data_IF_577107277977
#
_entry.id   IF_577107277977
#
_cell.length_a   1.000
_cell.length_b   1.000
_cell.length_c   1.000
_cell.angle_alpha   90.00
_cell.angle_beta   90.00
_cell.angle_gamma   90.00
#
_symmetry.space_group_name_H-M   'P 1'
#
loop_
_entity.id
_entity.type
_entity.pdbx_description
1 polymer ?
#
# COMPACT_ATOMS: atom_id res chain seq x y z
N UNK A 1 -10.14 6.15 23.44
CA UNK A 1 -8.38 6.32 23.67
C UNK A 1 -7.23 5.86 23.11
N UNK A 2 -7.25 4.79 23.48
CA UNK A 2 -5.81 3.76 23.65
C UNK A 2 -5.76 3.03 21.78
N UNK A 3 -6.89 2.91 21.28
CA UNK A 3 -7.23 2.21 20.10
C UNK A 3 -6.45 3.52 19.27
N UNK A 4 -7.13 4.79 19.41
CA UNK A 4 -6.16 5.66 18.36
C UNK A 4 -4.95 6.29 18.14
N UNK A 5 -4.28 6.19 20.16
CA UNK A 5 -3.13 5.97 19.81
C UNK A 5 -1.87 5.16 18.93
N UNK A 6 -2.77 3.70 18.99
CA UNK A 6 -2.42 3.10 18.18
C UNK A 6 -2.45 3.46 16.75
N UNK A 7 -3.33 3.57 16.56
CA UNK A 7 -3.13 4.04 15.01
C UNK A 7 -2.71 5.01 14.28
N UNK A 8 -2.23 6.07 15.03
CA UNK A 8 -1.34 6.97 15.26
C UNK A 8 -0.30 7.08 14.69
N UNK A 9 0.34 5.88 15.67
CA UNK A 9 1.94 5.82 16.04
C UNK A 9 2.01 4.82 14.43
N UNK A 10 1.16 3.59 14.40
CA UNK A 10 1.03 3.04 13.24
C UNK A 10 1.24 4.02 11.93
N UNK A 11 0.30 4.71 11.69
CA UNK A 11 0.29 5.56 10.64
C UNK A 11 1.02 6.31 10.52
N UNK A 12 2.12 6.72 11.46
CA UNK A 12 3.75 7.66 11.07
C UNK A 12 4.74 6.42 10.83
N UNK A 13 4.45 5.51 11.31
CA UNK A 13 5.44 4.28 11.11
C UNK A 13 5.08 3.82 9.51
N UNK A 14 4.18 3.86 9.35
CA UNK A 14 3.51 3.31 7.68
C UNK A 14 4.44 4.46 6.80
N UNK A 15 3.75 5.61 7.01
CA UNK A 15 4.31 6.80 6.53
C UNK A 15 5.47 7.20 6.19
N UNK A 16 6.57 6.96 6.96
CA UNK A 16 8.15 7.08 7.27
C UNK A 16 8.50 5.80 6.15
N UNK A 17 7.53 4.55 6.28
CA UNK A 17 8.53 3.28 5.33
C UNK A 17 7.85 3.79 4.03
N UNK A 18 6.52 4.40 3.89
CA UNK A 18 6.84 4.90 1.99
C UNK A 18 7.48 5.97 1.88
N UNK A 19 8.15 6.76 2.84
CA UNK A 19 8.80 7.79 2.46
C UNK A 19 10.42 7.54 1.80
N UNK A 20 10.22 6.42 2.89
CA UNK A 20 11.97 5.64 2.70
C UNK A 20 12.17 4.83 1.15
N UNK A 21 10.92 4.37 1.31
CA UNK A 21 11.05 3.76 -0.25
C UNK A 21 10.97 4.50 -1.50
N UNK A 22 10.20 5.65 -1.52
CA UNK A 22 10.37 6.42 -2.29
C UNK A 22 11.40 7.50 -2.08
N UNK A 23 12.58 7.44 -1.22
CA UNK A 23 13.69 7.89 -1.53
C UNK A 23 14.81 7.10 -2.10
N UNK A 24 14.75 5.73 -1.91
CA UNK A 24 15.58 4.25 -2.47
C UNK A 24 14.76 4.39 -4.12
N UNK A 25 13.99 4.38 -4.16
CA UNK A 25 13.19 4.57 -5.42
C UNK A 25 14.07 5.74 -6.09
N UNK A 26 13.82 6.92 -5.83
CA UNK A 26 14.66 8.39 -6.53
C UNK A 26 16.37 8.25 -6.65
N UNK A 27 16.72 7.34 -5.67
CA UNK A 27 18.57 6.96 -5.41
C UNK A 27 18.62 6.04 -6.37
N UNK A 28 17.96 5.50 -6.90
CA UNK A 28 18.25 3.88 -7.76
C UNK A 28 17.56 4.32 -8.98
N UNK A 29 16.71 4.76 -9.27
CA UNK A 29 15.84 5.37 -10.71
C UNK A 29 16.24 6.57 -11.17
N UNK A 30 16.66 6.71 -12.00
CA UNK A 30 16.72 8.42 -12.41
C UNK A 30 15.44 8.42 -13.17
N UNK A 31 14.11 8.56 -12.40
CA UNK A 31 12.74 8.50 -12.98
C UNK A 31 12.45 10.55 -13.02
N UNK A 32 11.95 10.35 -14.26
CA UNK A 32 11.87 12.06 -14.27
C UNK A 32 10.26 11.90 -14.05
N UNK A 33 9.55 13.44 -13.50
CA UNK A 33 8.51 13.28 -13.17
C UNK A 33 7.25 13.16 -13.87
N UNK A 34 7.30 12.33 -15.39
CA UNK A 34 6.41 12.62 -16.04
C UNK A 34 6.85 10.96 -16.28
N UNK A 35 7.63 10.14 -15.62
CA UNK A 35 7.79 9.38 -16.00
C UNK A 35 6.26 8.44 -15.22
N UNK A 36 6.67 6.96 -15.47
CA UNK A 36 5.44 6.24 -15.08
C UNK A 36 5.54 5.71 -13.03
N UNK A 37 4.33 5.94 -12.57
CA UNK A 37 4.91 6.19 -10.60
C UNK A 37 4.89 4.79 -10.51
N UNK A 38 6.08 3.93 -11.00
CA UNK A 38 6.35 2.59 -9.92
C UNK A 38 6.49 2.41 -8.84
N UNK A 39 6.74 3.63 -7.51
CA UNK A 39 7.34 3.56 -6.57
C UNK A 39 5.62 3.28 -5.83
N UNK A 40 5.12 4.21 -5.93
CA UNK A 40 3.73 4.50 -6.03
C UNK A 40 2.78 3.20 -5.97
N UNK A 41 3.00 2.54 -7.13
CA UNK A 41 2.23 1.16 -7.41
C UNK A 41 2.68 0.27 -6.51
N UNK A 42 4.22 0.24 -6.84
CA UNK A 42 4.80 -0.94 -5.72
C UNK A 42 4.49 -0.83 -4.31
N UNK A 43 4.15 0.29 -3.53
CA UNK A 43 4.00 0.40 -2.03
C UNK A 43 2.80 -0.06 -2.26
N UNK A 44 1.59 0.80 -3.24
CA UNK A 44 -0.07 0.18 -3.41
C UNK A 44 0.22 -1.14 -3.15
N UNK A 45 0.94 -1.99 -4.02
CA UNK A 45 0.57 -3.70 -4.35
C UNK A 45 1.54 -3.93 -3.06
N UNK A 46 2.61 -3.77 -2.44
CA UNK A 46 2.81 -3.72 -1.66
C UNK A 46 2.03 -4.13 -0.10
N UNK A 47 1.51 -3.10 -0.09
CA UNK A 47 0.74 -3.37 1.30
C UNK A 47 -0.78 -3.67 1.31
N UNK A 48 -1.22 -4.28 -0.52
CA UNK A 48 -2.49 -4.77 -0.69
C UNK A 48 -2.00 -6.43 -0.10
N UNK A 49 -0.73 -6.94 -0.76
CA UNK A 49 -0.38 -7.97 -0.49
C UNK A 49 -0.45 -8.55 1.24
N UNK A 50 0.46 -7.20 1.82
CA UNK A 50 0.66 -7.37 3.46
C UNK A 50 -1.03 -7.61 4.33
N UNK A 51 -2.09 -6.75 3.81
CA UNK A 51 -3.20 -6.40 4.34
C UNK A 51 -4.16 -8.11 3.79
N UNK A 52 -4.06 -8.33 2.71
CA UNK A 52 -4.34 -10.30 2.56
C UNK A 52 -3.50 -11.44 2.87
N UNK A 53 -2.41 -11.25 3.56
CA UNK A 53 -1.43 -12.14 4.74
C UNK A 53 -2.11 -11.99 6.14
N UNK A 54 -1.90 -10.37 6.66
CA UNK A 54 -2.34 -10.36 7.84
C UNK A 54 -3.68 -10.15 8.73
N UNK A 55 -4.42 -9.88 7.73
CA UNK A 55 -6.06 -9.47 7.70
C UNK A 55 -6.97 -11.05 8.81
N UNK A 56 -6.42 -12.34 7.70
CA UNK A 56 -7.13 -13.39 8.03
C UNK A 56 -6.17 -13.74 9.78
N UNK A 57 -5.05 -13.88 9.34
CA UNK A 57 -4.12 -13.83 10.75
C UNK A 57 -4.53 -13.09 11.93
N UNK A 58 -4.88 -12.33 12.16
CA UNK A 58 -4.87 -11.32 13.18
C UNK A 58 -6.54 -11.49 13.28
N UNK A 59 -7.36 -12.06 12.67
CA UNK A 59 -8.66 -12.46 13.26
C UNK A 59 -8.72 -13.85 14.04
N UNK A 60 -7.64 -14.87 13.88
CA UNK A 60 -7.40 -15.81 14.37
C UNK A 60 -6.61 -16.26 15.51
N UNK A 61 -5.60 -15.52 15.79
CA UNK A 61 -3.93 -15.81 16.36
C UNK A 61 -3.51 -14.43 17.12
N UNK A 62 -4.64 -13.34 17.76
CA UNK A 62 -4.13 -12.35 18.17
C UNK A 62 -4.86 -12.47 19.70
N UNK A 63 -4.07 -12.60 20.33
CA UNK A 63 -4.87 -12.01 21.97
C UNK A 63 -4.64 -10.59 21.86
N UNK A 64 -3.83 -9.92 20.95
CA UNK A 64 -3.73 -8.46 21.65
C UNK A 64 -4.67 -7.46 20.52
N UNK A 65 -5.86 -6.97 21.09
CA UNK A 65 -7.28 -6.19 20.49
C UNK A 65 -6.81 -5.00 19.48
N UNK A 66 -5.99 -4.39 19.84
CA UNK A 66 -5.32 -3.03 19.40
C UNK A 66 -4.33 -4.10 17.90
N UNK A 67 -3.95 -5.05 17.79
CA UNK A 67 -3.18 -5.40 16.83
C UNK A 67 -3.40 -5.34 15.23
N UNK A 68 -4.64 -5.34 14.91
CA UNK A 68 -5.75 -5.16 13.56
C UNK A 68 -5.76 -3.66 13.46
N UNK A 69 -6.28 -2.51 14.50
CA UNK A 69 -5.87 -1.29 14.31
C UNK A 69 -4.61 -0.36 13.92
N UNK A 70 -3.68 -1.52 15.01
CA UNK A 70 -2.44 -0.72 14.44
C UNK A 70 -1.55 -1.51 13.80
N UNK A 71 -2.09 -2.36 12.82
CA UNK A 71 -0.88 -2.85 11.73
C UNK A 71 -1.70 -2.54 10.59
N UNK A 72 -3.15 -2.93 10.48
CA UNK A 72 -3.80 -2.49 9.00
C UNK A 72 -4.37 -1.13 9.15
N UNK A 73 -4.76 -0.72 9.96
CA UNK A 73 -5.08 0.90 9.95
C UNK A 73 -4.18 1.76 10.10
N UNK A 74 -3.27 1.27 11.09
CA UNK A 74 -2.16 2.48 11.14
C UNK A 74 -1.06 2.17 10.07
N UNK A 75 0.05 0.84 10.46
CA UNK A 75 0.79 0.69 9.55
C UNK A 75 0.36 0.96 8.14
N UNK A 76 -0.36 0.06 7.58
CA UNK A 76 -0.50 -0.37 6.22
C UNK A 76 -1.64 0.85 6.08
N UNK A 77 -2.28 1.24 6.33
CA UNK A 77 -3.17 2.76 6.30
C UNK A 77 -2.39 3.65 5.86
N UNK A 78 -1.31 4.04 6.58
CA UNK A 78 -0.35 5.47 5.95
C UNK A 78 0.74 4.76 5.01
N UNK A 79 1.05 3.84 4.94
CA UNK A 79 2.17 2.73 3.90
C UNK A 79 1.74 3.47 2.36
N UNK A 80 -0.17 2.76 2.57
CA UNK A 80 -0.35 2.93 0.94
C UNK A 80 -0.93 4.04 0.66
N UNK A 81 -1.51 4.69 0.00
CA UNK A 81 -1.92 5.99 -0.87
C UNK A 81 -2.59 6.17 -1.40
N UNK A 82 -3.50 6.42 -1.81
CA UNK A 82 -4.71 6.09 -3.14
C UNK A 82 -4.95 7.81 -3.15
N UNK A 83 -4.25 9.26 -2.63
CA UNK A 83 -3.96 10.13 -2.97
C UNK A 83 -2.69 11.07 -3.94
N UNK A 84 -1.71 10.02 -3.69
CA UNK A 84 -0.83 10.12 -4.59
C UNK A 84 -1.25 9.07 -5.96
N UNK A 85 -1.88 8.20 -5.97
CA UNK A 85 -2.42 7.60 -7.14
C UNK A 85 -3.61 8.57 -8.01
N UNK A 86 -4.38 9.41 -7.31
CA UNK A 86 -4.89 10.12 -7.95
C UNK A 86 -4.38 11.98 -8.66
N UNK A 87 -3.41 12.12 -7.49
CA UNK A 87 -2.68 13.10 -8.11
C UNK A 87 -1.81 12.98 -9.40
N UNK A 88 -1.08 11.28 -9.46
CA UNK A 88 -0.31 11.01 -10.27
C UNK A 88 -0.72 10.88 -11.57
N UNK A 89 -2.37 10.39 -11.28
CA UNK A 89 -3.07 9.76 -13.14
C UNK A 89 -3.51 11.63 -12.85
N UNK A 90 -3.78 12.15 -12.50
CA UNK A 90 -4.04 13.65 -12.73
C UNK A 90 -3.12 14.55 -13.55
N UNK A 91 -1.98 14.52 -13.40
CA UNK A 91 -0.76 14.70 -13.73
C UNK A 91 -0.91 13.85 -15.06
N UNK A 92 -0.87 13.13 -15.38
CA UNK A 92 -0.40 12.15 -16.47
C UNK A 92 -1.44 12.69 -17.67
N UNK A 93 -2.39 12.83 -17.20
CA UNK A 93 -3.97 13.09 -17.32
C UNK A 93 -3.70 15.06 -18.46
N UNK A 94 -2.78 15.96 -17.75
CA UNK A 94 -2.75 16.84 -17.93
C UNK A 94 -1.72 16.94 -18.93
N UNK A 95 -0.76 16.15 -18.62
CA UNK A 95 0.40 16.06 -20.05
C UNK A 95 -0.20 15.62 -21.01
N UNK A 96 -1.36 14.79 -21.26
CA UNK A 96 -2.11 13.89 -22.72
C UNK A 96 -1.69 13.00 -22.72
N UNK A 97 -1.17 12.25 -21.35
CA UNK A 97 -0.89 10.89 -21.58
C UNK A 97 -1.90 9.95 -20.81
N UNK A 98 -2.93 9.78 -21.35
CA UNK A 98 -4.31 9.94 -20.74
C UNK A 98 -4.25 8.13 -20.65
N UNK A 99 -3.62 7.39 -21.97
CA UNK A 99 -3.25 6.33 -22.01
C UNK A 99 -2.39 5.24 -20.63
N UNK A 100 -1.39 6.24 -20.06
CA UNK A 100 -0.76 5.69 -19.15
C UNK A 100 -1.24 5.91 -17.74
N UNK A 101 -2.11 7.05 -17.97
CA UNK A 101 -3.09 7.15 -16.53
C UNK A 101 -4.22 6.07 -16.06
N UNK A 102 -4.50 5.50 -17.53
CA UNK A 102 -5.63 4.43 -17.52
C UNK A 102 -4.56 3.15 -16.98
N UNK A 103 -3.63 3.15 -17.70
CA UNK A 103 -2.84 1.54 -17.54
C UNK A 103 -2.40 1.78 -15.86
N UNK A 104 -2.14 3.43 -15.38
CA UNK A 104 -1.58 3.25 -13.82
C UNK A 104 -2.82 2.83 -12.98
N UNK A 105 -4.01 3.31 -13.41
CA UNK A 105 -4.91 3.21 -12.75
C UNK A 105 -5.80 1.51 -12.80
N UNK A 106 -5.24 0.90 -13.51
CA UNK A 106 -5.80 -0.34 -13.93
C UNK A 106 -5.11 -1.21 -13.05
N UNK A 107 -3.55 -1.22 -13.35
CA UNK A 107 -2.48 -1.79 -12.72
C UNK A 107 -2.40 -1.39 -11.49
N UNK A 108 -3.24 -0.73 -10.60
CA UNK A 108 -2.90 -0.73 -9.22
C UNK A 108 -4.15 -1.28 -8.99
N UNK A 109 -5.71 -0.99 -9.24
CA UNK A 109 -6.92 -1.14 -8.87
C UNK A 109 -6.53 -3.23 -9.07
N UNK A 110 -6.43 -3.53 -10.51
CA UNK A 110 -6.66 -5.17 -10.43
C UNK A 110 -5.32 -6.01 -9.97
N UNK A 111 -3.72 -5.00 -9.96
CA UNK A 111 -2.93 -5.91 -9.38
C UNK A 111 -3.32 -5.97 -7.75
N UNK A 112 -3.60 -4.59 -7.14
CA UNK A 112 -3.70 -4.99 -6.02
C UNK A 112 -5.19 -6.03 -5.53
N UNK A 113 -5.80 -6.01 -6.12
CA UNK A 113 -7.50 -7.11 -5.73
C UNK A 113 -6.06 -8.22 -5.78
N UNK A 114 -5.29 -8.67 -6.75
CA UNK A 114 -4.41 -9.97 -7.52
C UNK A 114 -3.80 -9.95 -5.65
N UNK A 115 -3.32 -9.16 -5.54
CA UNK A 115 -2.10 -8.96 -4.32
C UNK A 115 -2.78 -9.53 -2.93
N UNK A 116 -4.12 -8.71 -2.62
CA UNK A 116 -4.98 -9.09 -1.47
C UNK A 116 -5.46 -10.59 -1.59
N UNK A 117 -5.75 -11.21 -3.14
CA UNK A 117 -6.41 -12.76 -2.64
C UNK A 117 -5.03 -13.55 -2.82
N UNK A 118 -3.79 -13.35 -3.45
CA UNK A 118 -2.35 -13.93 -3.05
C UNK A 118 -2.10 -13.97 -1.50
N UNK A 119 -2.26 -13.11 -1.08
CA UNK A 119 -1.88 -12.69 0.56
C UNK A 119 -3.03 -13.90 1.24
N UNK A 120 -4.05 -13.66 1.18
CA UNK A 120 -5.31 -14.46 1.87
C UNK A 120 -4.94 -15.76 1.42
N UNK A 121 -4.48 -16.40 -0.06
CA UNK A 121 -4.17 -17.96 -0.11
C UNK A 121 -2.83 -18.20 0.77
N UNK A 122 -2.19 -17.30 0.78
CA UNK A 122 -0.73 -17.70 1.50
C UNK A 122 -1.07 -17.84 3.33
N UNK A 123 -1.88 -17.00 3.74
CA UNK A 123 -2.47 -17.09 5.22
C UNK A 123 -3.44 -18.11 5.58
N UNK A 124 -4.05 -18.71 4.57
CA UNK A 124 -4.80 -19.91 4.76
C UNK A 124 -3.56 -21.22 4.96
N UNK A 125 -3.01 -21.50 4.21
CA UNK A 125 -1.85 -22.70 3.80
C UNK A 125 -0.97 -22.33 5.26
N UNK A 126 -0.74 -21.25 6.28
CA UNK A 126 -0.03 -21.11 6.85
C UNK A 126 -0.82 -21.78 8.41
N UNK A 127 -2.35 -21.73 8.35
CA UNK A 127 -3.06 -22.09 9.20
C UNK A 127 -3.63 -23.46 9.44
N UNK A 128 -3.07 -24.30 8.37
CA UNK A 128 -3.45 -25.89 8.48
C UNK A 128 -2.16 -26.52 9.24
#
# INVERSE_FOLDING_TARGET
MRTLGYIAVGGIIGSLGRYGLDLLAAGNLPLEPQDFPLSTLAVNLIGCLAIGILAPLLLVRTGWPNARPFLITGILGGFTTFSALAAQSGVLLLDGQGWRAAGYLVATLAGGLLAVRLGMRISVRQSQ
#
